data_IF_931588107389
#
_entry.id   IF_931588107389
#
_cell.length_a   1.000
_cell.length_b   1.000
_cell.length_c   1.000
_cell.angle_alpha   90.00
_cell.angle_beta   90.00
_cell.angle_gamma   90.00
#
_symmetry.space_group_name_H-M   'P 1'
#
loop_
_entity.id
_entity.type
_entity.pdbx_description
1 polymer ?
#
# COMPACT_ATOMS: atom_id res chain seq x y z
N UNK A 1 -29.37 -2.76 -31.01
CA UNK A 1 -29.07 -4.26 -29.62
C UNK A 1 -30.72 -5.06 -29.83
N UNK A 2 -30.65 -6.28 -30.91
CA UNK A 2 -32.36 -7.28 -30.30
C UNK A 2 -32.07 -7.85 -28.71
N UNK A 3 -33.37 -7.62 -28.89
CA UNK A 3 -33.99 -7.91 -27.49
C UNK A 3 -33.21 -9.39 -26.65
N UNK A 4 -33.27 -10.47 -27.89
CA UNK A 4 -32.66 -11.20 -27.46
C UNK A 4 -31.25 -11.48 -26.94
N UNK A 5 -30.56 -10.56 -27.57
CA UNK A 5 -29.01 -10.87 -27.28
C UNK A 5 -29.22 -10.00 -25.75
N UNK A 6 -29.95 -8.83 -25.15
CA UNK A 6 -30.00 -8.24 -23.76
C UNK A 6 -30.54 -9.29 -23.02
N UNK A 7 -31.57 -10.17 -23.26
CA UNK A 7 -32.25 -10.84 -22.27
C UNK A 7 -30.89 -11.97 -21.70
N UNK A 8 -30.38 -12.39 -23.04
CA UNK A 8 -29.21 -13.57 -23.17
C UNK A 8 -28.01 -13.04 -22.34
N UNK A 9 -27.78 -11.81 -22.17
CA UNK A 9 -26.64 -10.87 -21.57
C UNK A 9 -26.99 -10.53 -19.90
N UNK A 10 -28.04 -10.25 -19.84
CA UNK A 10 -28.73 -10.08 -18.07
C UNK A 10 -28.64 -11.21 -17.75
N UNK A 11 -29.65 -12.82 -18.56
CA UNK A 11 -29.39 -14.25 -17.51
C UNK A 11 -27.97 -14.35 -17.37
N UNK A 12 -27.43 -14.47 -18.60
CA UNK A 12 -25.20 -14.31 -18.04
C UNK A 12 -25.02 -13.81 -16.81
N UNK A 13 -25.17 -12.51 -16.93
CA UNK A 13 -24.78 -11.59 -15.74
C UNK A 13 -25.64 -12.31 -14.16
N UNK A 14 -26.52 -12.36 -14.27
CA UNK A 14 -26.77 -12.75 -13.42
C UNK A 14 -26.98 -14.32 -12.71
N UNK A 15 -26.26 -15.28 -13.46
CA UNK A 15 -26.12 -16.48 -13.40
C UNK A 15 -24.52 -16.50 -12.56
N UNK A 16 -23.74 -15.63 -12.84
CA UNK A 16 -22.20 -15.29 -13.04
C UNK A 16 -21.75 -14.99 -11.34
N UNK A 17 -22.77 -14.26 -11.07
CA UNK A 17 -22.78 -13.57 -9.64
C UNK A 17 -23.52 -14.03 -8.54
N UNK A 18 -24.31 -15.20 -8.81
CA UNK A 18 -24.63 -16.27 -8.13
C UNK A 18 -23.77 -17.06 -7.45
N UNK A 19 -22.62 -17.90 -8.39
CA UNK A 19 -22.04 -18.82 -8.08
C UNK A 19 -20.35 -17.96 -7.86
N UNK A 20 -20.46 -16.79 -7.89
CA UNK A 20 -19.48 -16.01 -7.44
C UNK A 20 -19.93 -15.84 -5.59
N UNK A 21 -21.19 -15.56 -5.37
CA UNK A 21 -21.17 -14.89 -3.98
C UNK A 21 -21.72 -16.41 -3.66
N UNK A 22 -21.93 -17.54 -4.17
CA UNK A 22 -22.13 -18.77 -3.03
C UNK A 22 -20.74 -19.18 -2.58
N UNK A 23 -19.94 -19.11 -3.91
CA UNK A 23 -18.34 -19.02 -3.70
C UNK A 23 -17.75 -18.61 -2.48
N UNK A 24 -17.46 -17.46 -2.72
CA UNK A 24 -17.38 -16.51 -1.55
C UNK A 24 -17.86 -16.11 -0.01
N UNK A 25 -19.10 -16.76 -0.03
CA UNK A 25 -19.96 -17.36 1.37
C UNK A 25 -18.88 -18.35 1.94
N UNK A 26 -18.10 -19.53 1.50
CA UNK A 26 -17.79 -20.52 1.62
C UNK A 26 -16.23 -20.59 1.75
N UNK A 27 -15.63 -19.48 1.13
CA UNK A 27 -14.33 -19.21 0.70
C UNK A 27 -13.77 -17.84 1.48
N UNK A 28 -14.07 -17.04 1.27
CA UNK A 28 -13.59 -16.17 1.50
C UNK A 28 -12.57 -16.42 3.20
N UNK A 29 -11.75 -15.21 3.05
CA UNK A 29 -10.43 -15.13 4.16
C UNK A 29 -11.53 -14.42 4.79
N UNK A 30 -11.26 -14.43 6.85
CA UNK A 30 -11.55 -13.57 7.72
C UNK A 30 -11.17 -13.16 8.05
N UNK A 31 -11.31 -11.72 6.75
CA UNK A 31 -10.24 -10.50 7.40
C UNK A 31 -11.34 -9.47 8.31
N UNK A 32 -10.27 -9.60 9.21
CA UNK A 32 -10.76 -8.85 10.80
C UNK A 32 -11.30 -7.20 10.05
N UNK A 33 -11.12 -6.60 8.94
CA UNK A 33 -11.27 -5.15 8.68
C UNK A 33 -12.59 -5.49 7.93
N UNK A 34 -13.05 -6.45 7.47
CA UNK A 34 -13.76 -6.31 6.53
C UNK A 34 -15.15 -7.37 7.21
N UNK A 35 -15.26 -7.87 8.29
CA UNK A 35 -15.98 -8.26 9.61
C UNK A 35 -17.05 -7.01 10.24
N UNK A 36 -16.28 -5.99 10.45
CA UNK A 36 -17.09 -4.91 10.94
C UNK A 36 -17.18 -3.77 9.77
N UNK A 37 -18.46 -3.81 9.83
CA UNK A 37 -18.35 -2.56 8.26
C UNK A 37 -18.05 -1.21 8.67
N UNK A 38 -16.49 -0.82 9.41
CA UNK A 38 -16.72 0.11 9.84
C UNK A 38 -16.08 1.35 8.68
N UNK A 39 -16.23 1.84 8.13
CA UNK A 39 -16.09 3.13 7.24
C UNK A 39 -14.29 3.24 7.52
N UNK A 40 -13.96 3.71 9.09
CA UNK A 40 -12.13 3.90 8.84
C UNK A 40 -11.52 2.60 9.05
N UNK A 41 -12.15 1.24 9.60
CA UNK A 41 -11.48 0.32 9.85
C UNK A 41 -10.88 -0.22 7.98
N UNK A 42 -12.36 0.33 7.16
CA UNK A 42 -11.96 -0.18 5.72
C UNK A 42 -10.78 0.72 5.02
N UNK A 43 -11.25 2.13 5.31
CA UNK A 43 -10.64 3.29 4.79
C UNK A 43 -8.66 2.66 4.83
N UNK A 44 -8.50 2.59 6.28
CA UNK A 44 -7.14 1.93 6.58
C UNK A 44 -6.70 0.94 5.63
N UNK A 45 -7.25 -0.13 5.75
CA UNK A 45 -6.97 -1.19 5.35
C UNK A 45 -6.53 -1.41 4.33
N UNK A 46 -7.38 -0.45 3.28
CA UNK A 46 -7.59 -0.73 1.68
C UNK A 46 -6.56 0.46 1.32
N UNK A 47 -6.24 1.17 2.10
CA UNK A 47 -4.88 2.33 1.92
C UNK A 47 -3.70 1.20 2.18
N UNK A 48 -3.43 0.62 3.44
CA UNK A 48 -2.28 0.15 3.46
C UNK A 48 -2.31 -1.02 2.47
N UNK A 49 -2.90 -2.08 2.36
CA UNK A 49 -3.06 -2.90 1.17
C UNK A 49 -2.39 -2.59 -0.48
N UNK A 50 -2.40 -1.55 -0.70
CA UNK A 50 -1.98 -1.12 -1.90
C UNK A 50 -0.41 -1.24 -1.93
N UNK A 51 -0.69 -2.01 -3.19
CA UNK A 51 1.20 -2.70 -3.13
C UNK A 51 1.81 -3.56 -2.41
N UNK A 52 1.15 -3.80 -1.10
CA UNK A 52 1.43 -4.58 -0.22
C UNK A 52 0.46 -5.95 0.19
N UNK A 53 1.17 -7.17 0.26
CA UNK A 53 0.05 -8.06 0.99
C UNK A 53 -0.94 -8.05 2.15
N UNK A 54 -1.81 -8.68 2.19
CA UNK A 54 -2.72 -9.05 2.99
C UNK A 54 -1.85 -9.17 4.39
N UNK A 55 -1.48 -10.68 4.50
CA UNK A 55 -0.58 -10.87 5.61
C UNK A 55 0.65 -10.36 5.87
N UNK A 56 1.42 -9.79 5.25
CA UNK A 56 2.33 -8.43 5.62
C UNK A 56 1.99 -7.35 6.38
N UNK A 57 0.51 -6.52 6.00
CA UNK A 57 0.10 -5.67 6.16
C UNK A 57 -0.50 -5.62 7.59
N UNK A 58 -1.32 -6.69 7.64
CA UNK A 58 -1.99 -7.05 9.09
C UNK A 58 -1.16 -6.48 10.46
N UNK A 59 -0.23 -7.30 10.67
CA UNK A 59 0.22 -6.64 12.06
C UNK A 59 0.65 -5.01 12.00
N UNK A 60 0.52 -4.02 11.10
CA UNK A 60 0.63 -2.60 10.85
C UNK A 60 -0.84 -1.90 11.12
N UNK A 61 -1.50 -3.20 10.58
CA UNK A 61 -2.83 -2.26 10.68
C UNK A 61 -3.37 -2.85 12.01
N UNK A 62 -2.35 -3.94 13.05
CA UNK A 62 -3.33 -3.95 13.97
C UNK A 62 -2.63 -3.03 14.93
N UNK A 63 -1.61 -2.95 15.13
CA UNK A 63 -0.89 -1.57 15.01
C UNK A 63 -1.31 -0.29 15.64
N UNK A 64 -1.58 -0.03 14.30
CA UNK A 64 -2.70 1.59 13.91
C UNK A 64 -4.11 1.52 14.19
N UNK A 65 -4.66 0.64 14.09
CA UNK A 65 -6.06 0.47 15.00
C UNK A 65 -5.76 0.56 16.46
N UNK A 66 -5.19 0.22 16.65
CA UNK A 66 -5.20 0.12 18.96
C UNK A 66 -4.32 1.51 19.01
N UNK A 67 -3.62 2.26 18.41
CA UNK A 67 -2.57 3.45 18.73
C UNK A 67 -3.85 4.59 18.21
N UNK A 68 -4.63 4.25 17.15
CA UNK A 68 -5.43 5.45 15.95
C UNK A 68 -6.71 4.69 16.26
N UNK A 69 -8.06 4.65 17.05
CA UNK A 69 -8.67 3.68 16.79
C UNK A 69 -9.89 4.97 15.52
N UNK A 70 -9.70 6.05 15.50
CA UNK A 70 -10.89 6.41 14.97
C UNK A 70 -10.01 8.19 13.94
N UNK A 71 -10.85 8.82 13.15
CA UNK A 71 -10.30 9.84 11.86
C UNK A 71 -9.93 10.61 13.11
N UNK A 72 -10.58 11.04 14.64
CA UNK A 72 -9.62 12.57 15.37
C UNK A 72 -8.50 11.96 15.85
N UNK A 73 -8.46 10.60 16.38
CA UNK A 73 -7.00 10.40 16.75
C UNK A 73 -6.37 10.49 15.77
N UNK A 74 -6.00 10.27 14.16
CA UNK A 74 -5.62 10.89 13.58
C UNK A 74 -4.93 11.69 13.09
N UNK A 75 -6.17 12.77 12.83
CA UNK A 75 -5.77 14.32 12.42
C UNK A 75 -4.78 14.85 13.66
N UNK A 76 -5.32 14.49 15.12
CA UNK A 76 -4.37 15.56 15.43
C UNK A 76 -2.98 14.73 15.97
N UNK A 77 -2.84 13.29 15.55
CA UNK A 77 -1.53 12.84 15.65
C UNK A 77 -0.61 13.45 15.42
N UNK A 78 0.50 13.50 16.18
CA UNK A 78 1.86 13.65 15.68
C UNK A 78 2.66 12.96 14.28
N UNK A 79 3.29 13.80 13.58
CA UNK A 79 4.07 13.06 11.99
C UNK A 79 4.82 12.21 12.36
N UNK A 80 5.72 12.38 13.15
CA UNK A 80 6.72 11.76 13.49
C UNK A 80 5.94 10.25 13.91
N UNK A 81 5.04 10.28 15.28
CA UNK A 81 4.31 8.62 15.56
C UNK A 81 3.67 8.30 14.13
N UNK A 82 3.03 9.39 13.47
CA UNK A 82 2.33 8.48 12.32
C UNK A 82 3.39 7.72 11.56
N UNK A 83 4.27 8.44 11.32
CA UNK A 83 5.45 7.96 9.81
C UNK A 83 6.45 6.78 11.23
N UNK A 84 6.20 6.41 12.37
CA UNK A 84 6.82 5.58 13.48
C UNK A 84 5.69 4.43 12.91
N UNK A 85 4.87 4.60 12.95
CA UNK A 85 3.52 3.57 13.17
C UNK A 85 3.10 3.19 11.63
N UNK A 86 3.79 3.97 10.49
CA UNK A 86 3.75 3.49 9.14
C UNK A 86 5.41 2.55 8.67
N UNK A 87 6.42 2.84 10.02
CA UNK A 87 7.20 2.29 9.42
C UNK A 87 7.96 0.70 8.88
N UNK A 88 7.81 0.50 7.65
CA UNK A 88 8.07 -0.62 6.76
C UNK A 88 7.26 -0.95 5.92
N UNK A 89 5.70 0.02 6.17
CA UNK A 89 5.32 -0.51 4.78
C UNK A 89 5.60 0.00 3.56
N UNK A 90 6.31 1.20 3.46
CA UNK A 90 7.20 2.11 2.08
C UNK A 90 5.98 2.91 2.22
N UNK A 91 5.96 3.76 0.50
CA UNK A 91 5.28 4.69 0.55
C UNK A 91 4.57 5.83 1.06
N UNK A 92 5.49 6.18 1.79
CA UNK A 92 4.62 7.29 3.22
C UNK A 92 3.56 8.06 2.80
N UNK A 93 4.20 8.62 1.00
CA UNK A 93 2.70 9.47 1.00
C UNK A 93 1.48 9.11 0.91
N UNK A 94 0.90 7.89 1.25
CA UNK A 94 -0.19 7.18 1.70
C UNK A 94 -0.46 7.93 3.04
N UNK A 95 0.19 7.55 3.72
CA UNK A 95 0.29 7.82 5.47
C UNK A 95 0.27 9.36 5.61
N UNK A 96 1.04 10.14 4.54
CA UNK A 96 0.51 11.66 4.67
C UNK A 96 -0.86 12.02 4.24
N UNK A 97 -1.10 11.15 3.30
CA UNK A 97 -2.38 11.55 2.63
C UNK A 97 -3.31 11.17 3.82
N UNK A 98 -3.09 9.64 4.42
CA UNK A 98 -4.17 9.34 5.65
C UNK A 98 -4.47 10.66 6.49
N UNK A 99 -3.78 11.34 7.02
CA UNK A 99 -3.33 12.62 7.80
C UNK A 99 -4.06 13.64 7.61
N UNK A 100 -4.25 14.04 5.88
CA UNK A 100 -4.83 15.20 5.53
C UNK A 100 -5.93 14.84 5.33
N UNK A 101 -6.48 13.72 4.96
CA UNK A 101 -7.65 13.16 4.59
C UNK A 101 -8.72 13.23 5.98
N UNK A 102 -7.81 13.11 7.17
CA UNK A 102 -8.46 13.05 8.39
C UNK A 102 -8.65 14.16 8.84
N UNK A 103 -7.74 15.17 8.60
CA UNK A 103 -8.38 16.32 9.21
C UNK A 103 -9.25 17.05 8.62
N UNK A 104 -9.37 16.86 7.05
CA UNK A 104 -10.43 17.45 6.02
C UNK A 104 -11.67 16.00 6.78
N UNK A 105 -11.69 15.36 6.99
CA UNK A 105 -12.64 14.68 7.42
C UNK A 105 -13.38 16.23 8.83
N UNK A 106 -12.78 15.81 9.59
CA UNK A 106 -13.22 16.43 11.05
C UNK A 106 -13.42 17.78 10.43
N UNK A 107 -12.67 18.40 9.79
CA UNK A 107 -12.90 19.83 9.37
C UNK A 107 -14.69 19.80 8.93
N UNK A 108 -14.59 19.23 7.60
CA UNK A 108 -16.13 18.88 6.82
C UNK A 108 -17.20 18.50 6.75
N UNK A 109 -16.71 17.46 7.70
CA UNK A 109 -17.69 15.93 7.94
C UNK A 109 -18.03 15.48 9.30
N UNK A 110 -17.90 16.42 10.21
CA UNK A 110 -17.84 15.83 11.50
C UNK A 110 -17.15 14.47 11.98
N UNK A 111 -15.69 14.48 11.72
CA UNK A 111 -15.12 13.39 11.54
C UNK A 111 -15.61 12.05 11.25
N UNK A 112 -16.37 12.02 10.34
CA UNK A 112 -16.27 10.71 9.35
C UNK A 112 -16.46 10.60 7.91
N UNK A 113 -15.92 9.51 7.68
CA UNK A 113 -16.32 9.29 6.03
C UNK A 113 -18.27 9.78 5.09
N UNK A 114 -17.62 10.50 4.36
CA UNK A 114 -18.70 10.43 3.47
C UNK A 114 -19.35 9.18 3.06
N UNK A 115 -20.32 9.13 2.57
CA UNK A 115 -21.03 7.90 2.12
C UNK A 115 -21.37 7.74 0.53
N UNK A 116 -20.83 8.60 0.03
CA UNK A 116 -20.80 8.86 -1.36
C UNK A 116 -19.57 8.49 -2.20
N UNK A 117 -19.65 7.75 -3.23
CA UNK A 117 -18.32 7.61 -4.05
C UNK A 117 -17.65 9.19 -4.60
N UNK A 118 -18.59 9.90 -4.77
CA UNK A 118 -18.25 11.11 -5.42
C UNK A 118 -17.76 12.46 -4.28
N UNK A 119 -18.21 12.23 -3.02
CA UNK A 119 -17.91 12.93 -2.09
C UNK A 119 -16.21 12.16 -1.90
N UNK A 120 -16.54 11.00 -1.52
CA UNK A 120 -15.13 10.13 -1.31
C UNK A 120 -13.93 10.45 -1.95
N UNK A 121 -14.38 10.64 -3.70
CA UNK A 121 -13.29 10.98 -4.24
C UNK A 121 -12.37 12.25 -4.23
N UNK A 122 -13.34 13.38 -3.80
CA UNK A 122 -12.52 14.97 -3.06
C UNK A 122 -11.89 14.56 -2.13
N UNK A 123 -11.58 13.32 -1.42
CA UNK A 123 -10.86 13.51 -0.10
C UNK A 123 -9.54 13.35 -0.48
N UNK A 124 -8.05 14.11 -0.12
CA UNK A 124 -6.81 13.48 -0.24
C UNK A 124 -6.76 12.32 0.37
N UNK A 125 -6.15 11.63 -1.33
CA UNK A 125 -5.40 10.47 -0.97
C UNK A 125 -6.51 8.58 -1.40
N UNK A 126 -7.75 9.90 -1.57
CA UNK A 126 -8.85 8.53 -2.31
C UNK A 126 -9.02 8.50 -3.77
N UNK A 127 -8.30 7.62 -4.35
CA UNK A 127 -8.69 6.93 -5.75
C UNK A 127 -10.41 6.46 -6.03
N UNK A 128 -10.56 5.93 -6.71
CA UNK A 128 -11.66 5.81 -7.32
C UNK A 128 -11.94 4.10 -7.01
N UNK A 129 -10.67 3.58 -6.52
CA UNK A 129 -10.97 1.89 -6.16
C UNK A 129 -11.28 2.48 -4.74
N UNK A 130 -10.39 3.17 -4.03
CA UNK A 130 -10.44 3.15 -2.68
C UNK A 130 -11.98 4.07 -2.30
N UNK A 131 -12.47 4.89 -2.65
CA UNK A 131 -13.90 5.21 -2.97
C UNK A 131 -15.05 4.26 -3.12
N UNK A 132 -14.51 3.28 -4.22
CA UNK A 132 -16.03 2.49 -4.60
C UNK A 132 -15.57 1.42 -2.88
N UNK A 133 -14.30 1.05 -3.10
CA UNK A 133 -14.70 -0.07 -1.73
C UNK A 133 -14.96 0.75 -0.26
N UNK A 134 -14.75 1.82 -0.35
CA UNK A 134 -15.19 2.28 1.13
C UNK A 134 -17.19 2.43 0.93
N UNK A 135 -17.47 3.06 0.09
CA UNK A 135 -18.81 3.26 -0.88
C UNK A 135 -19.76 2.08 -0.57
N UNK A 136 -19.03 0.67 -1.27
CA UNK A 136 -20.11 -0.03 -1.66
C UNK A 136 -19.66 -0.88 -0.23
N UNK A 137 -18.43 -1.18 0.43
CA UNK A 137 -18.73 -2.12 1.42
C UNK A 137 -18.70 -1.39 2.80
N UNK A 138 -18.66 -0.01 3.23
CA UNK A 138 -19.26 0.44 4.42
C UNK A 138 -20.32 0.39 4.33
N UNK A 139 -21.05 1.00 3.50
CA UNK A 139 -22.05 2.14 3.19
C UNK A 139 -23.16 1.41 2.54
N UNK A 140 -22.60 0.45 1.73
CA UNK A 140 -23.75 -0.56 0.67
C UNK A 140 -24.12 -0.01 -0.65
N UNK A 141 -23.47 1.19 -0.83
CA UNK A 141 -23.42 1.71 -1.81
C UNK A 141 -23.29 1.11 -3.53
N UNK A 142 -24.52 1.20 -4.15
CA UNK A 142 -24.21 0.35 -5.54
C UNK A 142 -23.14 0.88 -6.48
N UNK A 143 -21.67 0.69 -6.48
CA UNK A 143 -20.60 1.20 -7.22
C UNK A 143 -19.90 -0.13 -7.08
N UNK A 144 -19.07 -0.22 -7.94
CA UNK A 144 -17.63 -0.82 -8.34
C UNK A 144 -16.37 -0.44 -7.43
N UNK A 145 -15.68 -1.33 -7.06
CA UNK A 145 -14.45 -1.43 -6.33
C UNK A 145 -13.55 -2.01 -7.27
N UNK A 146 -13.00 -1.25 -8.27
CA UNK A 146 -11.75 -2.14 -9.31
C UNK A 146 -10.39 -1.95 -9.07
N UNK A 147 -9.98 -2.91 -8.40
CA UNK A 147 -8.60 -3.17 -7.91
C UNK A 147 -7.93 -3.46 -8.79
N UNK A 148 -6.28 -4.14 -9.03
CA UNK A 148 -5.74 -4.99 -10.17
C UNK A 148 -6.17 -6.58 -9.85
N UNK A 149 -6.76 -7.32 -9.11
CA UNK A 149 -7.30 -8.15 -8.76
C UNK A 149 -8.70 -8.27 -10.15
N UNK A 150 -9.67 -7.32 -9.68
CA UNK A 150 -10.77 -7.31 -10.68
C UNK A 150 -10.63 -6.87 -12.31
N UNK A 151 -9.52 -6.37 -12.24
CA UNK A 151 -9.04 -5.70 -13.88
C UNK A 151 -8.56 -6.95 -14.26
N UNK A 152 -7.51 -7.66 -13.58
CA UNK A 152 -7.02 -9.17 -14.37
C UNK A 152 -8.57 -10.42 -14.30
N UNK A 153 -9.05 -10.35 -13.37
CA UNK A 153 -10.67 -11.58 -13.24
C UNK A 153 -11.62 -10.99 -14.65
N UNK A 154 -12.03 -9.72 -14.84
CA UNK A 154 -12.42 -8.92 -16.14
C UNK A 154 -12.23 -9.01 -17.41
N UNK A 155 -10.49 -9.30 -17.81
CA UNK A 155 -9.53 -8.73 -18.63
C UNK A 155 -9.85 -10.47 -19.06
N UNK A 156 -9.64 -11.80 -18.37
CA UNK A 156 -9.98 -12.94 -18.64
C UNK A 156 -11.01 -13.46 -18.98
N UNK A 157 -12.36 -12.87 -18.25
CA UNK A 157 -13.33 -13.31 -18.16
C UNK A 157 -14.25 -13.04 -19.31
N UNK A 158 -14.06 -11.58 -20.15
CA UNK A 158 -14.08 -11.14 -21.09
C UNK A 158 -13.61 -11.56 -22.13
N UNK A 159 -12.16 -12.12 -22.42
CA UNK A 159 -10.56 -12.25 -23.39
C UNK A 159 -10.51 -10.77 -23.77
N UNK A 160 -10.14 -9.56 -22.77
CA UNK A 160 -9.66 -8.58 -23.39
C UNK A 160 -8.42 -8.44 -23.81
N UNK A 161 -7.66 -8.34 -24.96
CA UNK A 161 -6.51 -8.32 -24.94
C UNK A 161 -6.07 -6.85 -25.48
N UNK A 162 -6.63 -5.76 -24.84
CA UNK A 162 -6.30 -4.27 -25.09
C UNK A 162 -5.06 -3.77 -24.00
N UNK A 163 -4.42 -3.38 -24.33
CA UNK A 163 -3.49 -2.64 -22.88
C UNK A 163 -4.21 -1.96 -21.93
N UNK A 164 -4.38 -2.80 -20.83
CA UNK A 164 -5.10 -2.62 -19.33
C UNK A 164 -4.45 -0.78 -19.24
N UNK A 165 -3.11 -0.55 -19.48
CA UNK A 165 -2.66 0.89 -19.26
C UNK A 165 -3.41 1.68 -19.77
N UNK A 166 -3.75 1.91 -20.88
CA UNK A 166 -4.78 2.32 -21.94
C UNK A 166 -5.93 3.12 -20.76
N UNK A 167 -6.61 4.21 -20.98
CA UNK A 167 -7.91 5.19 -20.13
C UNK A 167 -8.93 4.67 -20.74
N UNK A 168 -8.68 3.96 -22.33
CA UNK A 168 -9.45 3.75 -23.07
C UNK A 168 -10.45 1.97 -22.95
N UNK A 169 -8.83 1.57 -22.48
CA UNK A 169 -9.58 -0.05 -21.81
C UNK A 169 -9.86 0.03 -20.24
N UNK A 170 -9.76 0.59 -19.17
CA UNK A 170 -10.24 0.99 -18.15
C UNK A 170 -11.33 1.47 -18.24
N UNK A 171 -12.09 2.22 -18.80
CA UNK A 171 -12.99 2.60 -18.87
C UNK A 171 -14.30 1.50 -18.99
N UNK A 172 -13.96 0.59 -20.34
CA UNK A 172 -14.11 -1.00 -21.09
C UNK A 172 -14.32 -1.93 -19.44
N UNK A 173 -13.36 -2.05 -18.91
CA UNK A 173 -13.91 -2.74 -18.05
C UNK A 173 -14.82 -2.59 -16.94
N UNK A 174 -14.30 -0.58 -16.75
CA UNK A 174 -15.29 -0.16 -15.58
C UNK A 174 -17.01 -0.70 -16.03
N UNK A 175 -16.92 0.10 -17.09
CA UNK A 175 -18.46 -0.41 -17.56
C UNK A 175 -18.70 -1.59 -17.24
N UNK A 176 -18.01 -2.66 -17.52
CA UNK A 176 -18.24 -4.08 -17.51
C UNK A 176 -18.46 -4.70 -16.21
N UNK A 177 -17.68 -3.97 -14.84
CA UNK A 177 -18.03 -4.29 -14.10
C UNK A 177 -19.18 -3.59 -13.38
N UNK A 178 -19.33 -2.37 -13.27
CA UNK A 178 -20.89 -1.55 -13.25
C UNK A 178 -21.97 -2.25 -13.75
N UNK A 179 -21.65 -2.94 -14.82
CA UNK A 179 -23.01 -3.45 -15.62
C UNK A 179 -23.42 -4.85 -14.73
N UNK A 180 -22.35 -5.74 -14.43
CA UNK A 180 -22.14 -6.86 -13.47
C UNK A 180 -22.84 -6.53 -12.35
N UNK A 181 -23.14 -5.16 -11.65
CA UNK A 181 -23.00 -5.05 -9.71
C UNK A 181 -24.90 -5.61 -9.71
N UNK A 182 -24.45 -6.83 -8.79
CA UNK A 182 -25.79 -7.05 -8.69
C UNK A 182 -26.75 -6.00 -7.71
N UNK A 183 -28.08 -6.11 -7.51
CA UNK A 183 -28.95 -5.10 -6.96
C UNK A 183 -28.77 -5.44 -5.45
N UNK A 184 -28.35 -6.15 -4.83
CA UNK A 184 -28.00 -6.69 -3.23
C UNK A 184 -26.95 -7.35 -3.41
N UNK A 185 -26.45 -7.26 -2.19
CA UNK A 185 -25.38 -7.94 -2.01
C UNK A 185 -23.89 -7.07 -2.68
N UNK A 186 -23.96 -6.05 -2.89
CA UNK A 186 -23.31 -5.28 -3.82
C UNK A 186 -21.53 -5.23 -2.80
N UNK A 187 -21.69 -4.90 -1.56
CA UNK A 187 -20.28 -5.08 -0.46
C UNK A 187 -19.64 -6.54 -1.09
N UNK A 188 -20.74 -7.67 -1.05
CA UNK A 188 -19.84 -9.13 -0.81
C UNK A 188 -19.69 -9.24 -2.64
N UNK A 189 -20.39 -8.51 -3.61
CA UNK A 189 -19.80 -8.99 -4.76
C UNK A 189 -18.37 -8.28 -4.99
N UNK A 190 -18.70 -6.89 -4.69
CA UNK A 190 -17.16 -6.43 -4.82
C UNK A 190 -16.09 -7.34 -3.69
N UNK A 191 -16.13 -7.15 -2.57
CA UNK A 191 -14.87 -8.65 -2.23
C UNK A 191 -14.72 -9.75 -2.89
N UNK A 192 -15.74 -10.29 -3.36
CA UNK A 192 -16.11 -11.88 -4.10
C UNK A 192 -14.88 -11.90 -5.06
N UNK A 193 -14.81 -10.63 -5.85
CA UNK A 193 -14.04 -10.48 -7.15
C UNK A 193 -12.64 -10.73 -6.72
N UNK A 194 -12.37 -9.28 -5.63
CA UNK A 194 -11.23 -9.29 -5.43
C UNK A 194 -10.63 -10.42 -4.52
N UNK A 195 -11.33 -11.21 -3.86
CA UNK A 195 -11.03 -12.44 -3.20
C UNK A 195 -10.68 -13.99 -4.60
N UNK A 196 -11.65 -13.66 -5.58
CA UNK A 196 -11.33 -14.61 -6.51
C UNK A 196 -10.27 -14.02 -7.12
N UNK A 197 -10.12 -13.03 -7.53
CA UNK A 197 -8.43 -12.54 -7.97
C UNK A 197 -7.47 -12.94 -7.09
N UNK A 198 -7.46 -12.80 -5.70
CA UNK A 198 -6.55 -13.27 -5.07
C UNK A 198 -6.24 -14.48 -4.56
N UNK A 199 -7.22 -15.52 -4.55
CA UNK A 199 -7.19 -17.03 -4.68
C UNK A 199 -7.17 -17.84 -5.94
N UNK A 200 -7.84 -17.56 -6.80
CA UNK A 200 -8.13 -18.42 -7.78
C UNK A 200 -7.90 -18.10 -8.80
N UNK A 201 -7.94 -16.59 -9.50
CA UNK A 201 -7.38 -15.89 -10.41
C UNK A 201 -6.36 -15.22 -10.51
N UNK A 202 -5.21 -16.13 -10.06
CA UNK A 202 -3.78 -15.62 -9.71
C UNK A 202 -2.96 -15.22 -10.88
N UNK A 203 -2.10 -14.00 -10.49
CA UNK A 203 -1.66 -13.56 -12.25
C UNK A 203 -0.81 -14.82 -12.90
N UNK A 204 0.01 -15.59 -11.99
CA UNK A 204 1.18 -17.18 -12.96
C UNK A 204 0.12 -17.93 -12.54
N UNK A 205 0.35 -19.35 -13.73
CA UNK A 205 -0.97 -20.36 -12.95
C UNK A 205 -2.63 -20.41 -12.77
N UNK A 206 -3.40 -19.75 -12.89
CA UNK A 206 -4.37 -18.94 -12.41
C UNK A 206 -5.04 -21.15 -12.23
N UNK A 207 -5.82 -20.87 -10.94
CA UNK A 207 -6.70 -22.00 -10.93
C UNK A 207 -7.78 -22.38 -11.28
N UNK A 208 -7.93 -22.53 -12.63
CA UNK A 208 -9.12 -21.96 -13.89
C UNK A 208 -10.34 -23.68 -13.31
N UNK A 209 -9.28 -24.64 -13.16
CA UNK A 209 -10.44 -25.90 -12.85
C UNK A 209 -11.48 -25.63 -11.49
N UNK A 210 -10.75 -24.73 -10.41
CA UNK A 210 -11.04 -24.40 -9.17
C UNK A 210 -11.97 -23.39 -9.14
N UNK A 211 -12.10 -22.48 -10.18
CA UNK A 211 -12.91 -21.52 -10.28
C UNK A 211 -14.37 -21.27 -10.70
N UNK A 212 -15.23 -20.67 -9.47
CA UNK A 212 -16.86 -20.93 -9.75
C UNK A 212 -17.35 -20.59 -10.83
N UNK A 213 -16.53 -18.88 -11.53
CA UNK A 213 -17.21 -18.42 -13.02
C UNK A 213 -16.30 -19.36 -13.86
N UNK A 214 -15.75 -20.45 -14.01
CA UNK A 214 -15.13 -20.70 -15.09
C UNK A 214 -15.89 -20.70 -16.27
N UNK A 215 -17.02 -21.38 -16.40
CA UNK A 215 -17.94 -22.02 -17.62
C UNK A 215 -18.37 -20.59 -18.15
N UNK A 216 -18.17 -19.41 -17.62
CA UNK A 216 -18.77 -17.93 -18.16
C UNK A 216 -17.51 -17.50 -18.65
N UNK A 217 -15.81 -17.94 -18.00
CA UNK A 217 -15.12 -17.14 -18.92
C UNK A 217 -14.45 -17.61 -20.21
N UNK A 218 -14.42 -16.30 -21.50
CA UNK A 218 -14.01 -16.10 -22.33
C UNK A 218 -12.58 -16.37 -23.12
N UNK A 219 -11.71 -16.33 -22.12
CA UNK A 219 -10.39 -16.62 -22.51
C UNK A 219 -9.79 -18.01 -22.21
N UNK A 220 -8.98 -18.34 -23.45
CA UNK A 220 -8.78 -19.57 -23.55
C UNK A 220 -6.80 -19.64 -22.79
N UNK A 221 -6.26 -18.65 -22.99
CA UNK A 221 -5.23 -18.52 -22.30
C UNK A 221 -4.75 -17.29 -21.48
N UNK A 222 -5.04 -17.58 -20.23
CA UNK A 222 -5.43 -16.21 -19.41
C UNK A 222 -3.94 -16.34 -18.81
N UNK A 223 -3.12 -17.18 -18.96
CA UNK A 223 -1.86 -16.35 -18.58
C UNK A 223 -1.09 -15.39 -19.18
N UNK A 224 -1.87 -14.74 -20.44
CA UNK A 224 -1.48 -13.70 -21.90
C UNK A 224 -2.49 -12.80 -20.83
N UNK A 225 -3.20 -12.70 -20.12
CA UNK A 225 -4.23 -11.91 -19.56
C UNK A 225 -3.86 -11.27 -18.14
N UNK A 226 -3.96 -10.23 -17.75
CA UNK A 226 -4.45 -8.76 -18.53
C UNK A 226 -2.45 -8.54 -19.49
N UNK A 227 -2.98 -8.05 -20.49
CA UNK A 227 -1.98 -7.04 -21.51
C UNK A 227 -1.86 -6.18 -20.42
N UNK A 228 -0.44 -5.71 -20.00
CA UNK A 228 0.32 -4.92 -19.65
C UNK A 228 1.80 -3.89 -20.62
N UNK A 229 1.69 -3.21 -20.78
CA UNK A 229 3.03 -2.36 -21.62
C UNK A 229 4.00 -2.38 -20.49
N UNK A 230 5.22 -3.12 -20.69
CA UNK A 230 6.30 -2.83 -19.73
C UNK A 230 6.73 -1.30 -19.68
N UNK A 231 6.76 -1.19 -18.27
CA UNK A 231 7.10 -0.18 -17.45
C UNK A 231 9.05 0.10 -18.55
N UNK A 232 8.86 1.64 -18.42
CA UNK A 232 10.21 2.18 -18.85
C UNK A 232 11.17 1.75 -17.72
N UNK A 233 12.27 1.09 -18.19
CA UNK A 233 13.75 0.77 -17.37
C UNK A 233 13.77 2.09 -16.02
N UNK A 234 14.43 1.49 -15.04
CA UNK A 234 14.62 2.35 -13.79
C UNK A 234 15.50 3.49 -13.85
N UNK A 235 15.55 4.97 -13.48
CA UNK A 235 16.98 5.39 -13.38
C UNK A 235 17.93 4.64 -12.72
N UNK A 236 19.15 4.10 -12.94
CA UNK A 236 20.23 4.02 -11.70
C UNK A 236 20.81 5.33 -10.91
N UNK A 237 20.38 5.26 -9.84
CA UNK A 237 21.62 6.56 -9.23
C UNK A 237 22.74 5.56 -7.92
N UNK A 238 23.76 6.25 -8.06
CA UNK A 238 25.15 5.54 -7.30
C UNK A 238 24.79 6.86 -6.01
N UNK A 239 25.14 6.42 -4.57
CA UNK A 239 25.17 7.30 -3.73
C UNK A 239 25.89 7.04 -2.56
N UNK A 240 26.56 8.13 -1.91
CA UNK A 240 27.59 8.06 -0.55
C UNK A 240 27.02 8.54 0.80
N UNK A 241 26.71 6.99 1.60
CA UNK A 241 25.94 7.70 2.80
C UNK A 241 26.86 7.78 3.73
N UNK A 242 27.08 8.79 4.55
CA UNK A 242 27.65 9.48 6.19
C UNK A 242 26.60 9.01 7.41
N UNK A 243 27.03 7.91 8.21
CA UNK A 243 26.58 8.15 9.04
C UNK A 243 27.15 8.05 10.06
N UNK A 244 27.11 9.34 10.98
CA UNK A 244 28.03 10.36 12.01
C UNK A 244 27.41 9.50 13.48
N UNK A 245 28.24 9.35 13.75
CA UNK A 245 28.14 8.73 15.35
C UNK A 245 28.84 9.00 16.45
N UNK A 246 28.45 9.46 17.69
CA UNK A 246 29.37 9.81 18.61
C UNK A 246 28.60 9.14 20.03
N UNK A 247 29.60 8.15 20.63
CA UNK A 247 29.23 7.22 21.85
C UNK A 247 28.25 6.07 21.14
N UNK A 248 26.57 6.15 22.08
CA UNK A 248 25.34 5.48 21.66
C UNK A 248 24.44 6.36 20.75
N UNK A 249 25.15 7.69 19.91
CA UNK A 249 24.24 8.27 19.30
C UNK A 249 24.54 8.42 18.17
N UNK A 250 23.62 8.77 16.58
CA UNK A 250 23.63 8.60 15.76
C UNK A 250 22.66 10.19 15.38
N UNK A 251 23.56 10.34 14.56
CA UNK A 251 22.76 11.84 13.71
C UNK A 251 22.27 11.31 12.71
N UNK A 252 20.79 12.01 12.96
CA UNK A 252 19.80 11.89 11.85
C UNK A 252 19.18 12.90 10.72
N UNK A 253 19.31 13.57 9.99
CA UNK A 253 19.09 14.23 8.81
C UNK A 253 17.25 13.90 8.70
N UNK A 254 16.63 15.16 9.12
CA UNK A 254 15.18 15.31 8.39
C UNK A 254 15.56 15.48 6.89
N UNK A 255 14.54 15.21 5.82
CA UNK A 255 14.72 15.38 4.26
C UNK A 255 13.82 16.66 4.22
N UNK A 256 14.01 17.78 3.81
CA UNK A 256 13.05 19.34 3.49
C UNK A 256 13.53 19.04 2.08
N UNK A 257 14.09 18.57 0.56
CA UNK A 257 13.73 18.62 -0.26
C UNK A 257 12.76 18.03 -0.93
N UNK A 258 11.61 18.24 -1.66
CA UNK A 258 10.74 17.56 -2.13
C UNK A 258 11.48 16.44 -2.83
N UNK A 259 10.65 15.50 -3.07
CA UNK A 259 11.23 14.41 -3.43
C UNK A 259 11.08 12.57 -2.82
N UNK A 260 11.97 11.73 -3.65
CA UNK A 260 11.70 10.23 -2.65
C UNK A 260 12.29 11.36 -1.34
N UNK A 261 11.56 10.64 -0.36
CA UNK A 261 11.75 10.26 1.59
C UNK A 261 11.37 11.54 1.95
N UNK A 262 10.76 12.68 1.30
CA UNK A 262 10.38 13.66 1.82
C UNK A 262 10.06 13.46 2.98
N UNK A 263 10.38 14.68 3.94
CA UNK A 263 9.60 14.40 5.06
C UNK A 263 10.33 13.73 6.23
N UNK A 264 10.84 12.37 5.63
CA UNK A 264 11.81 11.60 6.26
C UNK A 264 12.96 11.57 6.84
N UNK A 265 13.33 10.60 7.99
CA UNK A 265 14.83 11.12 8.27
C UNK A 265 15.66 9.88 7.94
N UNK A 266 16.70 10.72 7.64
CA UNK A 266 17.80 9.84 6.75
C UNK A 266 19.15 10.03 7.58
N UNK A 267 20.64 10.01 6.88
CA UNK A 267 21.59 10.75 6.80
C UNK A 267 22.29 10.81 5.81
N UNK A 268 23.19 11.76 6.45
CA UNK A 268 24.29 13.01 5.32
C UNK A 268 24.15 12.19 3.82
N UNK A 269 24.43 12.70 3.20
CA UNK A 269 24.88 12.80 1.49
C UNK A 269 26.24 13.62 1.01
N UNK A 270 26.66 14.26 2.43
CA UNK A 270 28.13 15.26 2.32
C UNK A 270 29.03 14.14 3.08
N UNK A 271 30.63 14.53 2.58
CA UNK A 271 31.76 13.84 3.39
C UNK A 271 31.61 14.68 4.55
N UNK A 272 31.25 14.35 6.43
CA UNK A 272 32.06 15.02 7.02
C UNK A 272 33.11 15.94 7.02
N UNK A 273 33.70 16.58 7.75
CA UNK A 273 35.30 17.61 7.64
C UNK A 273 35.75 17.23 9.16
N UNK A 274 35.02 16.81 10.00
CA UNK A 274 36.38 15.77 11.15
C UNK A 274 35.71 14.78 11.23
N UNK A 275 36.22 13.45 11.13
CA UNK A 275 36.36 12.36 11.51
C UNK A 275 37.11 11.08 12.28
N UNK A 276 37.09 11.16 13.12
CA UNK A 276 38.39 10.23 14.44
C UNK A 276 38.21 8.93 13.71
N UNK A 277 37.14 8.36 13.01
CA UNK A 277 37.54 6.75 12.61
C UNK A 277 36.36 6.69 11.36
N UNK A 278 36.97 5.93 10.36
CA UNK A 278 35.97 5.35 9.11
C UNK A 278 35.82 4.23 9.36
N UNK A 279 34.71 3.34 9.21
CA UNK A 279 34.21 2.17 9.27
C UNK A 279 33.14 2.02 7.65
N UNK A 280 33.74 1.38 6.87
CA UNK A 280 32.71 0.84 5.38
C UNK A 280 31.90 0.15 6.00
N UNK A 281 30.67 0.37 5.46
CA UNK A 281 29.99 -0.98 5.77
C UNK A 281 29.12 -1.36 4.67
N UNK A 282 28.69 -2.64 4.84
CA UNK A 282 28.03 -3.08 3.40
C UNK A 282 27.31 -2.58 2.63
N UNK A 283 27.62 -2.59 1.54
CA UNK A 283 26.87 -1.52 -0.04
C UNK A 283 25.60 -2.02 -0.11
N UNK A 284 24.39 -1.65 -0.09
CA UNK A 284 23.21 -1.94 -0.18
C UNK A 284 22.62 -1.51 -1.32
N UNK A 285 21.87 -1.87 -2.23
CA UNK A 285 20.75 -1.31 -3.51
C UNK A 285 18.98 -1.32 -2.99
N UNK A 286 18.75 -0.21 -2.97
CA UNK A 286 17.28 -0.30 -3.04
C UNK A 286 16.59 0.43 -3.90
N UNK A 287 15.66 -0.33 -4.10
CA UNK A 287 14.71 -0.33 -5.58
C UNK A 287 13.12 0.56 -5.30
N UNK A 288 13.51 1.33 -6.07
CA UNK A 288 11.74 1.94 -5.93
C UNK A 288 11.17 1.91 -6.79
N UNK A 289 9.96 2.35 -7.43
CA UNK A 289 9.06 2.31 -8.13
C UNK A 289 9.65 3.13 -10.09
N UNK A 290 10.24 3.98 -9.25
CA UNK A 290 11.41 4.72 -10.49
C UNK A 290 12.57 4.83 -11.28
N UNK A 291 13.16 4.10 -9.63
CA UNK A 291 14.52 5.12 -9.36
C UNK A 291 14.81 3.42 -8.43
N UNK A 292 16.54 3.30 -8.65
CA UNK A 292 17.07 2.04 -8.34
C UNK A 292 18.52 3.07 -7.86
N UNK A 293 18.59 2.91 -6.13
CA UNK A 293 19.72 3.54 -5.69
C UNK A 293 20.42 2.45 -5.18
N UNK A 294 22.01 2.27 -5.73
CA UNK A 294 23.33 1.64 -5.30
C UNK A 294 23.73 2.27 -4.20
N UNK A 295 24.03 1.86 -3.22
CA UNK A 295 24.34 2.81 -2.06
C UNK A 295 25.94 2.02 -1.41
N UNK A 296 26.82 2.68 -1.35
CA UNK A 296 27.58 2.61 -0.15
C UNK A 296 27.48 3.45 1.01
N UNK A 297 27.98 2.98 2.07
CA UNK A 297 27.96 4.24 3.13
C UNK A 297 29.41 3.82 4.01
N UNK A 298 29.31 4.71 4.84
CA UNK A 298 30.29 5.03 5.53
C UNK A 298 30.10 5.32 7.24
N UNK A 299 30.12 4.59 8.06
CA UNK A 299 29.98 5.08 9.82
C UNK A 299 31.59 5.93 9.99
N UNK A 300 30.82 6.81 10.15
CA UNK A 300 32.05 8.01 10.67
C UNK A 300 31.94 8.27 12.44
N UNK A 301 32.70 7.68 13.42
CA UNK A 301 32.63 8.24 14.43
C UNK A 301 33.61 9.68 14.32
N UNK A 302 32.77 10.83 15.40
CA UNK A 302 32.97 12.04 15.51
C UNK A 302 32.93 12.13 16.97
N UNK A 303 33.62 13.44 17.81
CA UNK A 303 33.54 13.90 18.93
C UNK A 303 32.68 15.17 19.04
N UNK A 304 32.19 15.51 18.55
CA UNK A 304 30.67 16.26 18.66
C UNK A 304 29.41 16.07 18.36
N UNK A 305 28.68 16.38 19.04
CA UNK A 305 27.32 16.34 18.78
C UNK A 305 26.94 17.46 19.01
N UNK A 306 25.08 17.27 18.45
CA UNK A 306 24.64 18.89 18.08
C UNK A 306 23.20 17.85 18.42
N UNK A 307 22.03 18.80 18.65
CA UNK A 307 20.42 18.58 18.68
C UNK A 307 20.08 16.95 17.75
N UNK A 308 20.84 16.92 16.39
CA UNK A 308 20.50 15.88 15.36
C UNK A 308 20.81 14.82 15.76
N UNK A 309 22.02 14.53 16.79
CA UNK A 309 22.13 13.33 17.41
C UNK A 309 21.16 12.55 18.08
N UNK A 310 20.65 11.59 18.18
CA UNK A 310 19.64 10.77 18.68
C UNK A 310 20.47 9.46 19.40
N UNK A 311 19.75 8.93 20.58
CA UNK A 311 20.09 7.36 20.74
C UNK A 311 19.43 6.55 20.25
N UNK A 312 20.10 5.29 20.09
CA UNK A 312 19.50 4.33 19.43
C UNK A 312 18.13 3.68 19.57
N UNK A 313 17.75 3.90 20.77
CA UNK A 313 16.47 3.35 21.93
C UNK A 313 15.60 4.83 21.45
N UNK A 314 15.92 6.29 21.41
CA UNK A 314 14.82 7.25 20.98
C UNK A 314 14.56 6.97 19.31
N UNK A 315 15.36 6.66 18.21
CA UNK A 315 15.38 5.74 17.44
C UNK A 315 14.51 4.95 16.91
N UNK A 316 15.20 3.89 17.67
CA UNK A 316 13.90 2.61 17.89
C UNK A 316 12.38 3.22 18.35
N UNK A 317 12.62 3.71 19.48
CA UNK A 317 11.27 3.85 20.11
C UNK A 317 10.01 5.14 19.07
N UNK A 318 10.39 6.35 18.60
CA UNK A 318 10.16 7.21 18.09
C UNK A 318 10.22 7.66 16.73
N UNK A 319 11.41 6.92 16.02
CA UNK A 319 11.89 7.94 14.78
C UNK A 319 11.55 7.22 13.23
N UNK A 320 11.08 7.25 12.24
CA UNK A 320 10.77 5.81 11.16
C UNK A 320 12.09 5.88 10.25
N UNK A 321 13.00 5.05 10.33
CA UNK A 321 13.84 4.99 9.90
C UNK A 321 13.15 4.39 8.27
N UNK A 322 13.33 4.89 7.14
CA UNK A 322 13.08 4.03 5.61
C UNK A 322 13.86 3.11 5.27
N UNK A 323 13.18 2.28 5.33
CA UNK A 323 13.26 1.13 4.30
C UNK A 323 15.00 1.38 3.34
N UNK A 324 15.18 2.07 2.37
CA UNK A 324 16.25 2.43 2.02
C UNK A 324 17.09 2.70 2.84
N UNK A 325 17.26 3.21 3.87
CA UNK A 325 18.21 2.95 4.93
C UNK A 325 18.63 2.56 5.92
N UNK A 326 17.43 1.53 6.90
CA UNK A 326 17.62 0.78 7.41
C UNK A 326 18.28 -0.81 7.38
N UNK A 327 18.79 -0.60 6.46
CA UNK A 327 20.13 -2.11 6.37
C UNK A 327 21.67 -1.48 6.75
N UNK A 328 21.76 0.02 6.60
CA UNK A 328 22.44 0.56 7.02
C UNK A 328 22.82 0.68 8.59
N UNK A 329 21.24 1.29 9.25
CA UNK A 329 20.83 1.46 10.17
C UNK A 329 21.02 0.61 11.23
N UNK A 330 20.74 -0.59 10.85
CA UNK A 330 21.11 -2.00 11.45
C UNK A 330 22.37 -2.55 11.69
N UNK A 331 22.84 -2.57 10.98
CA UNK A 331 24.79 -2.38 10.86
C UNK A 331 25.52 -1.75 11.90
N UNK A 332 24.79 -0.32 11.69
CA UNK A 332 25.49 0.72 12.14
C UNK A 332 24.92 0.31 14.07
N UNK A 333 23.98 0.36 14.40
CA UNK A 333 23.51 -0.48 15.74
C UNK A 333 24.41 -1.21 16.38
N UNK A 334 24.31 -2.65 15.19
CA UNK A 334 25.56 -3.82 16.05
C UNK A 334 26.44 -3.81 16.51
N UNK A 335 27.58 -2.27 15.44
CA UNK A 335 28.93 -1.80 15.51
C UNK A 335 28.82 -1.34 17.01
N UNK A 336 27.68 -0.01 16.94
CA UNK A 336 27.69 0.71 18.37
C UNK A 336 27.17 -0.48 19.42
N UNK A 337 26.21 -1.50 19.40
CA UNK A 337 25.99 -2.00 20.80
C UNK A 337 27.41 -3.03 20.40
N UNK A 338 28.38 -3.89 20.14
CA UNK A 338 29.51 -4.20 20.60
C UNK A 338 30.59 -3.43 21.26
N UNK A 339 30.76 -2.04 20.20
CA UNK A 339 31.79 -1.31 21.34
C UNK A 339 31.16 -1.09 23.03
N UNK A 340 30.03 -0.80 23.37
CA UNK A 340 29.36 -0.38 24.26
C UNK A 340 29.13 -1.37 25.17
N UNK A 341 29.27 -2.73 24.96
CA UNK A 341 29.36 -4.15 25.59
C UNK A 341 30.97 -4.78 25.80
N UNK A 342 31.58 -4.39 25.16
CA UNK A 342 33.14 -4.11 25.40
C UNK A 342 33.65 -3.34 26.53
N UNK A 343 33.33 -1.94 26.90
CA UNK A 343 33.96 -0.98 27.77
C UNK A 343 32.75 -1.42 28.89
N UNK A 344 31.96 -2.24 29.10
CA UNK A 344 31.11 -2.59 30.35
C UNK A 344 31.73 -3.81 31.26
N UNK A 345 33.07 -4.20 30.15
CA UNK A 345 33.63 -5.45 30.97
C UNK A 345 35.39 -4.96 31.07
#
# INVERSE_FOLDING_TARGET
MDLQQGINLLFFRSMFQEELLKWYNLHHRPLEFRLKKDPYCIWISEIMAQQTRIEAMLPYYRRWIKQLPDIHSVAVCDDEKLHKLWEGLGYYSRCRNIKKCAIECVEKYDGKLPSTKEELLKLPGIGPYTAGAIASIAYGQRVSAIDGNVIRVFSRLYDIHEDVGKLSTKRKIEELVDDSLPEKDVSYYNQALMELGALICIPKSPRCKECPIHKYCKTKTPELLPVKTKKKTRKIEYKHIYILACEYKIKIVKRETPGLLFGLYGFEEKRPNHVQKEIELTSYTHVFSHVEWNMKATLCIVDRVDESFKTIDEIDSNIAIPSAFMAFYKQVKDILEEENGKSRN
#
